data_IF_483124598016
#
_entry.id   IF_483124598016
#
_cell.length_a   1.000
_cell.length_b   1.000
_cell.length_c   1.000
_cell.angle_alpha   90.00
_cell.angle_beta   90.00
_cell.angle_gamma   90.00
#
_symmetry.space_group_name_H-M   'P 1'
#
loop_
_entity.id
_entity.type
_entity.pdbx_description
1 polymer ?
#
# COMPACT_ATOMS: atom_id res chain seq x y z
N UNK A 1 -1.02 -11.74 5.93
CA UNK A 1 -0.81 -10.82 4.77
C UNK A 1 -0.98 -11.68 3.55
N UNK A 2 -0.71 -13.35 3.43
CA UNK A 2 -1.15 -14.44 2.10
C UNK A 2 -2.37 -14.11 1.48
N UNK A 3 -3.31 -14.24 2.59
CA UNK A 3 -4.57 -14.40 2.26
C UNK A 3 -4.93 -12.85 1.26
N UNK A 4 -5.19 -11.73 1.77
CA UNK A 4 -5.40 -10.67 0.23
C UNK A 4 -4.58 -10.92 -0.34
N UNK A 5 -3.21 -11.74 -0.79
CA UNK A 5 -2.61 -11.27 -2.00
C UNK A 5 -2.65 -12.83 -3.03
N UNK A 6 -3.01 -13.50 -2.36
CA UNK A 6 -4.05 -15.17 -2.52
C UNK A 6 -5.48 -15.00 -3.75
N UNK A 7 -5.82 -14.04 -2.34
CA UNK A 7 -7.54 -13.81 -2.70
C UNK A 7 -8.02 -12.56 -3.85
N UNK A 8 -7.28 -11.22 -3.70
CA UNK A 8 -7.50 -10.26 -4.65
C UNK A 8 -5.90 -9.77 -5.18
N UNK A 9 -5.22 -10.32 -5.48
CA UNK A 9 -3.87 -8.86 -6.19
C UNK A 9 -3.53 -10.27 -6.98
N UNK A 10 -2.87 -11.42 -6.29
CA UNK A 10 -1.91 -12.86 -7.69
C UNK A 10 -3.43 -13.35 -9.11
N UNK A 11 -4.30 -13.30 -8.86
CA UNK A 11 -5.78 -13.87 -9.67
C UNK A 11 -5.85 -13.06 -10.69
N UNK A 12 -5.59 -11.76 -10.24
CA UNK A 12 -5.68 -10.52 -11.36
C UNK A 12 -5.40 -9.59 -11.80
N UNK A 13 -5.67 -8.62 -12.34
CA UNK A 13 -4.86 -7.38 -13.20
C UNK A 13 -3.73 -6.64 -12.09
N UNK A 14 -3.37 -7.13 -11.13
CA UNK A 14 -2.25 -6.58 -10.31
C UNK A 14 -2.16 -5.05 -10.04
N UNK A 15 -1.27 -4.67 -9.75
CA UNK A 15 -0.79 -2.93 -9.65
C UNK A 15 -0.98 -1.86 -10.85
N UNK A 16 -1.53 -1.18 -10.97
CA UNK A 16 -1.18 -0.43 -12.59
C UNK A 16 -0.01 0.62 -11.54
N UNK A 17 0.55 0.94 -10.80
CA UNK A 17 1.72 1.95 -10.46
C UNK A 17 2.86 0.67 -10.47
N UNK A 18 2.59 -0.19 -10.78
CA UNK A 18 3.73 -1.74 -10.81
C UNK A 18 3.88 -2.46 -11.84
N UNK A 19 4.77 -1.78 -12.32
CA UNK A 19 4.98 -2.08 -14.47
C UNK A 19 6.36 -3.52 -14.16
N UNK A 20 6.65 -4.07 -15.73
CA UNK A 20 7.61 -4.38 -15.67
C UNK A 20 7.80 -4.37 -16.97
N UNK A 21 8.95 -3.66 -17.55
CA UNK A 21 9.49 -3.44 -19.27
C UNK A 21 7.90 -2.98 -20.34
N UNK A 22 8.41 -2.05 -21.10
CA UNK A 22 7.26 -1.56 -22.16
C UNK A 22 7.05 -2.01 -23.04
N UNK A 23 6.04 -3.70 -23.15
CA UNK A 23 5.55 -4.05 -23.72
C UNK A 23 4.42 -3.96 -23.91
N UNK A 24 4.26 -3.77 -25.24
CA UNK A 24 1.88 -3.80 -25.49
C UNK A 24 0.85 -4.11 -24.40
N UNK A 25 1.45 -5.82 -24.55
CA UNK A 25 0.82 -6.33 -23.33
C UNK A 25 0.71 -6.05 -22.08
N UNK A 26 2.12 -5.52 -21.53
CA UNK A 26 1.95 -4.73 -20.12
C UNK A 26 1.45 -3.44 -20.14
N UNK A 27 1.76 -2.42 -21.43
CA UNK A 27 0.84 -1.49 -21.31
C UNK A 27 -0.57 -1.63 -21.17
N UNK A 28 -1.22 -2.29 -22.04
CA UNK A 28 -2.70 -3.09 -22.01
C UNK A 28 -3.01 -3.48 -20.54
N UNK A 29 -2.40 -3.95 -19.86
CA UNK A 29 -2.64 -4.62 -18.44
C UNK A 29 -2.93 -3.32 -17.48
N UNK A 30 -1.60 -2.55 -17.37
CA UNK A 30 -1.53 -0.99 -17.25
C UNK A 30 -2.87 -0.17 -16.99
N UNK A 31 -2.87 -0.17 -18.06
CA UNK A 31 -4.27 0.37 -18.22
C UNK A 31 -5.85 -0.11 -17.88
N UNK A 32 -5.79 -0.91 -18.17
CA UNK A 32 -7.07 -1.81 -17.48
C UNK A 32 -6.94 -2.05 -15.88
N UNK A 33 -5.78 -2.17 -15.73
CA UNK A 33 -5.82 -2.20 -13.74
C UNK A 33 -6.06 -0.74 -13.59
N UNK A 34 -5.52 0.63 -13.77
CA UNK A 34 -5.69 1.70 -13.63
C UNK A 34 -7.36 2.28 -13.74
N UNK A 35 -7.89 1.76 -15.02
CA UNK A 35 -9.25 2.04 -15.28
C UNK A 35 -9.80 1.42 -14.23
N UNK A 36 -9.73 -0.11 -13.55
CA UNK A 36 -10.42 -1.08 -13.01
C UNK A 36 -10.38 -0.33 -11.55
N UNK A 37 -8.94 0.69 -11.00
CA UNK A 37 -8.85 1.21 -10.01
C UNK A 37 -10.00 2.32 -9.79
N UNK A 38 -9.97 3.65 -10.88
CA UNK A 38 -10.99 4.26 -11.01
C UNK A 38 -12.36 3.75 -10.75
N UNK A 39 -12.66 2.82 -11.11
CA UNK A 39 -13.94 2.21 -11.13
C UNK A 39 -14.00 2.13 -9.62
N UNK A 40 -13.07 1.54 -9.03
CA UNK A 40 -13.54 1.60 -7.84
C UNK A 40 -13.49 2.67 -6.79
N UNK A 41 -12.62 3.58 -7.43
CA UNK A 41 -12.55 4.94 -6.43
C UNK A 41 -13.90 5.42 -6.24
N UNK A 42 -14.34 5.47 -7.59
CA UNK A 42 -15.78 6.42 -7.84
C UNK A 42 -16.77 5.25 -7.13
N UNK A 43 -17.02 4.45 -6.60
CA UNK A 43 -18.17 3.88 -5.96
C UNK A 43 -18.22 4.25 -4.58
N UNK A 44 -19.53 4.42 -4.09
CA UNK A 44 -20.07 4.52 -2.86
C UNK A 44 -19.58 4.24 -1.36
N UNK A 45 -19.34 2.95 -1.59
CA UNK A 45 -18.71 1.55 -0.73
C UNK A 45 -17.49 0.83 -1.23
N UNK A 46 -16.57 1.68 -0.40
CA UNK A 46 -15.58 1.81 -1.19
C UNK A 46 -14.73 0.38 -0.85
N UNK A 47 -15.13 -0.08 0.41
CA UNK A 47 -14.85 -1.64 0.94
C UNK A 47 -15.26 -2.64 -0.13
N UNK A 48 -16.38 -2.92 -0.29
CA UNK A 48 -17.24 -3.93 -1.55
C UNK A 48 -17.15 -3.58 -2.76
N UNK A 49 -16.65 -2.19 -3.11
CA UNK A 49 -16.41 -2.03 -4.61
C UNK A 49 -14.61 -2.70 -4.60
N UNK A 50 -13.77 -2.87 -3.33
CA UNK A 50 -12.40 -3.11 -3.38
C UNK A 50 -12.59 -4.61 -3.60
N UNK A 51 -12.80 -5.27 -2.88
CA UNK A 51 -13.45 -6.88 -2.90
C UNK A 51 -13.91 -7.29 -3.79
N UNK A 52 -14.68 -6.65 -4.57
CA UNK A 52 -15.21 -7.29 -5.96
C UNK A 52 -14.07 -6.71 -7.11
N UNK A 53 -13.50 -5.55 -6.66
CA UNK A 53 -12.08 -5.37 -7.45
C UNK A 53 -11.51 -6.35 -8.52
N UNK A 54 -10.85 -6.15 -9.57
CA UNK A 54 -10.02 -7.42 -10.60
C UNK A 54 -8.31 -6.21 -10.82
N UNK A 55 -8.49 -5.19 -9.81
CA UNK A 55 -7.18 -4.51 -9.96
C UNK A 55 -6.94 -3.75 -8.72
N UNK A 56 -5.66 -3.45 -7.82
CA UNK A 56 -5.35 -2.66 -6.53
C UNK A 56 -3.95 -2.17 -6.39
N UNK A 57 -4.40 -1.02 -6.08
CA UNK A 57 -2.69 -0.41 -5.47
C UNK A 57 -2.65 -0.66 -3.96
N UNK A 58 -1.47 0.09 -3.99
CA UNK A 58 -1.32 0.37 -2.27
C UNK A 58 -2.71 0.83 -0.93
N UNK A 59 -3.30 1.56 -1.54
CA UNK A 59 -4.32 1.86 -0.85
C UNK A 59 -5.26 1.02 -0.89
N UNK A 60 -5.94 0.75 -2.20
CA UNK A 60 -7.08 -0.54 -2.32
C UNK A 60 -6.40 -1.87 -0.57
N UNK A 61 -4.93 -2.26 -1.76
CA UNK A 61 -4.39 -3.45 -0.41
C UNK A 61 -4.69 -3.13 0.78
N UNK A 62 -4.16 -2.08 1.28
CA UNK A 62 -4.17 -2.05 2.65
C UNK A 62 -5.58 -1.40 3.35
N UNK A 63 -6.34 -1.50 2.54
CA UNK A 63 -8.12 -1.34 2.99
C UNK A 63 -8.67 -2.98 3.09
N UNK A 64 -8.04 -4.04 2.47
CA UNK A 64 -8.73 -5.16 2.39
C UNK A 64 -7.09 -5.75 3.50
N UNK A 65 -6.36 -5.44 3.75
CA UNK A 65 -5.92 -5.85 5.20
C UNK A 65 -6.50 -5.75 6.17
N UNK A 66 -6.44 -4.16 6.49
CA UNK A 66 -7.31 -3.66 7.73
C UNK A 66 -8.18 -4.43 7.92
N UNK A 67 -9.32 -4.71 7.04
CA UNK A 67 -10.52 -5.58 6.99
C UNK A 67 -10.49 -6.75 7.04
N UNK A 68 -9.33 -7.39 6.56
CA UNK A 68 -9.10 -8.90 7.40
C UNK A 68 -8.49 -9.22 8.63
N UNK A 69 -7.82 -7.75 9.00
CA UNK A 69 -7.40 -8.35 10.06
C UNK A 69 -8.54 -7.59 11.32
N UNK A 70 -9.47 -6.96 11.07
CA UNK A 70 -10.06 -7.18 11.77
C UNK A 70 -11.25 -8.22 12.02
N UNK A 71 -12.01 -8.86 10.83
CA UNK A 71 -13.25 -9.38 10.78
C UNK A 71 -12.09 -10.49 11.47
N UNK A 72 -11.19 -11.39 10.66
CA UNK A 72 -10.75 -13.12 10.45
C UNK A 72 -9.89 -12.96 12.46
N UNK A 73 -9.24 -11.98 12.62
CA UNK A 73 -8.22 -11.71 13.42
C UNK A 73 -8.21 -11.19 14.93
N UNK A 74 -9.43 -10.55 14.83
CA UNK A 74 -10.12 -9.56 15.95
C UNK A 74 -8.43 -8.74 16.50
N UNK A 75 -7.94 -8.45 15.22
CA UNK A 75 -6.52 -7.18 15.34
C UNK A 75 -7.08 -6.09 14.90
N UNK A 76 -7.15 -4.52 16.06
CA UNK A 76 -7.34 -3.58 15.79
C UNK A 76 -6.29 -2.95 14.51
N UNK A 77 -6.78 -2.48 13.64
CA UNK A 77 -5.84 -2.32 12.27
C UNK A 77 -6.07 -0.61 11.69
N UNK A 78 -5.53 -0.13 11.10
CA UNK A 78 -6.00 1.34 10.53
C UNK A 78 -5.15 1.01 9.66
N UNK A 79 -5.32 2.06 8.28
CA UNK A 79 -4.54 2.48 7.27
C UNK A 79 -3.50 3.47 7.23
N UNK A 80 -2.52 3.46 7.12
CA UNK A 80 -1.61 4.33 7.15
C UNK A 80 -0.81 4.51 6.00
N UNK A 81 -0.93 6.01 5.98
CA UNK A 81 -0.06 6.55 4.73
C UNK A 81 1.21 6.84 5.34
N UNK A 82 1.72 6.37 3.80
CA UNK A 82 3.26 6.81 4.03
C UNK A 82 3.47 7.92 3.19
N UNK A 83 4.58 9.00 3.64
CA UNK A 83 4.81 10.18 2.82
C UNK A 83 3.28 10.89 2.73
N UNK A 84 3.55 12.35 2.85
CA UNK A 84 2.15 13.39 3.00
C UNK A 84 2.40 14.75 3.28
N UNK A 85 3.48 15.46 2.84
CA UNK A 85 3.21 17.23 3.08
C UNK A 85 2.55 17.96 1.82
N UNK A 86 1.46 18.47 2.73
CA UNK A 86 0.70 18.80 1.40
C UNK A 86 0.24 18.60 -0.06
N UNK A 87 -0.85 16.89 0.46
CA UNK A 87 -1.63 16.75 -1.04
C UNK A 87 -0.47 15.16 -1.70
N UNK A 88 0.55 15.14 -1.44
CA UNK A 88 0.97 13.80 -1.99
C UNK A 88 1.31 12.64 -1.25
N UNK A 89 -0.18 11.38 -1.11
CA UNK A 89 0.51 9.67 -0.27
C UNK A 89 1.86 8.96 -1.34
N UNK A 90 2.66 9.10 -0.64
CA UNK A 90 3.45 7.95 -1.89
C UNK A 90 3.08 6.28 -1.32
N UNK A 91 2.51 5.87 -0.39
CA UNK A 91 2.60 4.54 -0.32
C UNK A 91 1.39 4.33 0.81
N UNK A 92 0.25 3.19 0.83
CA UNK A 92 -0.09 3.03 1.83
C UNK A 92 -0.03 1.52 2.06
N UNK A 93 -0.25 1.03 3.87
CA UNK A 93 0.15 -0.02 4.40
C UNK A 93 -1.14 0.09 5.88
N UNK A 94 -1.10 -1.21 6.06
CA UNK A 94 -1.99 -1.54 6.96
C UNK A 94 -1.23 -1.27 8.38
N UNK A 95 -1.55 -0.75 9.32
CA UNK A 95 -0.51 -0.88 10.52
C UNK A 95 -1.42 -1.22 11.61
N UNK A 96 -0.83 -2.09 12.65
CA UNK A 96 -1.40 -3.14 13.82
C UNK A 96 -1.02 -2.60 15.23
N UNK A 97 -1.65 -2.05 16.36
CA UNK A 97 -0.79 -1.15 16.95
C UNK A 97 -0.59 -0.09 17.29
N UNK A 98 -1.42 0.65 18.22
CA UNK A 98 -1.27 2.06 18.66
C UNK A 98 -2.03 3.20 17.55
N UNK A 99 -2.93 3.92 17.75
CA UNK A 99 -3.65 5.15 17.11
C UNK A 99 -2.68 6.24 17.90
N UNK A 100 -2.09 6.80 17.75
CA UNK A 100 -2.12 8.30 17.98
C UNK A 100 -1.77 9.43 16.75
N UNK A 101 -2.97 10.57 16.85
CA UNK A 101 -3.06 11.60 15.45
C UNK A 101 -1.69 12.02 14.68
N UNK A 102 -0.75 11.07 15.17
CA UNK A 102 0.85 11.65 14.02
C UNK A 102 1.69 10.63 14.43
N UNK A 103 2.57 9.97 14.03
CA UNK A 103 3.60 8.92 13.98
C UNK A 103 4.67 9.25 13.69
N UNK A 104 5.55 9.26 14.67
CA UNK A 104 7.01 9.78 14.11
C UNK A 104 7.69 9.31 13.22
N UNK A 105 8.40 9.80 11.96
CA UNK A 105 8.50 9.86 10.60
C UNK A 105 9.82 8.18 11.07
N UNK A 106 10.47 8.08 12.24
CA UNK A 106 11.47 7.61 12.33
C UNK A 106 10.65 5.73 13.12
N UNK A 107 10.00 4.81 12.52
CA UNK A 107 9.13 3.80 12.78
C UNK A 107 10.36 3.07 13.77
N UNK A 108 11.54 3.25 14.10
CA UNK A 108 12.47 2.37 15.07
C UNK A 108 12.17 3.06 16.82
N UNK A 109 11.51 4.04 16.95
CA UNK A 109 11.12 5.08 17.79
C UNK A 109 9.59 4.62 18.16
N UNK A 110 9.11 3.48 17.65
CA UNK A 110 7.62 3.44 17.82
C UNK A 110 7.42 2.23 18.61
N UNK A 111 6.15 2.03 19.16
CA UNK A 111 6.18 0.76 19.93
C UNK A 111 6.40 -0.42 19.58
N UNK A 112 7.10 -1.27 20.05
CA UNK A 112 7.81 -2.44 19.88
C UNK A 112 7.09 -3.90 19.06
N UNK A 113 5.67 -3.40 19.62
CA UNK A 113 4.34 -4.32 19.17
C UNK A 113 3.94 -3.61 18.06
N UNK A 114 4.09 -2.42 17.53
CA UNK A 114 3.07 -1.89 16.26
C UNK A 114 3.87 -2.63 14.93
N UNK A 115 3.11 -3.78 14.32
CA UNK A 115 3.01 -4.49 13.45
C UNK A 115 2.32 -3.59 11.91
N UNK A 116 3.13 -3.64 10.98
CA UNK A 116 3.05 -3.53 9.86
C UNK A 116 2.87 -4.48 8.40
N UNK A 117 1.64 -4.30 8.04
CA UNK A 117 0.86 -5.53 6.85
C UNK A 117 0.93 -4.38 5.73
N UNK A 118 2.03 -4.83 4.68
CA UNK A 118 1.80 -4.07 3.26
C UNK A 118 1.83 -5.59 2.26
N UNK A 119 0.62 -5.28 1.76
CA UNK A 119 0.24 -6.67 0.65
C UNK A 119 0.96 -6.10 -0.81
N UNK A 120 1.27 -4.92 -0.86
CA UNK A 120 1.55 -4.57 -2.30
C UNK A 120 2.99 -5.54 -2.41
N UNK A 121 3.82 -4.82 -1.59
CA UNK A 121 5.20 -5.11 -1.14
C UNK A 121 5.50 -6.75 -0.84
N UNK A 122 4.42 -7.50 -0.25
CA UNK A 122 4.85 -8.51 0.43
C UNK A 122 5.57 -8.74 1.56
N UNK A 123 5.68 -8.00 2.59
CA UNK A 123 5.85 -7.42 3.95
C UNK A 123 4.59 -8.03 4.83
N UNK A 124 5.29 -8.46 5.81
CA UNK A 124 4.54 -8.51 7.19
C UNK A 124 5.63 -8.51 8.30
N UNK A 125 5.31 -7.23 9.14
CA UNK A 125 6.57 -7.29 10.03
C UNK A 125 6.68 -6.11 11.04
N UNK A 126 7.36 -6.51 12.11
CA UNK A 126 7.32 -5.41 13.51
C UNK A 126 8.16 -3.69 12.41
N UNK A 127 7.11 -2.79 12.39
CA UNK A 127 7.83 -1.50 12.28
C UNK A 127 8.90 -1.00 12.34
N UNK A 128 9.79 -1.38 13.52
CA UNK A 128 11.05 -0.82 13.32
C UNK A 128 12.17 -2.04 12.22
N UNK A 129 11.60 -2.65 11.64
CA UNK A 129 12.01 -3.60 10.66
C UNK A 129 11.55 -3.68 9.41
N UNK A 130 10.52 -2.55 9.44
CA UNK A 130 9.97 -2.42 7.89
C UNK A 130 10.96 -1.54 6.96
N UNK A 131 12.06 -0.64 7.31
CA UNK A 131 12.29 0.31 6.40
C UNK A 131 13.43 -0.54 5.76
N UNK A 132 13.94 -1.43 6.91
CA UNK A 132 15.05 -2.60 5.93
C UNK A 132 14.60 -3.67 4.80
N UNK A 133 13.59 -4.19 5.17
CA UNK A 133 12.56 -4.78 4.26
C UNK A 133 11.90 -4.33 3.33
N UNK A 134 11.54 -2.93 2.88
CA UNK A 134 11.42 -2.34 1.86
C UNK A 134 12.23 -1.57 1.01
N UNK A 135 13.33 -1.52 1.71
CA UNK A 135 14.38 -0.97 1.04
C UNK A 135 14.75 -2.77 0.31
N UNK A 136 14.81 -3.32 0.91
CA UNK A 136 15.74 -4.65 0.03
C UNK A 136 14.20 -5.53 -0.99
N UNK A 137 12.87 -5.43 -0.91
CA UNK A 137 12.01 -5.20 -2.00
C UNK A 137 12.12 -4.86 -3.20
N UNK A 138 12.66 -3.42 -2.72
CA UNK A 138 12.69 -2.30 -3.77
C UNK A 138 13.90 -2.67 -5.06
N UNK A 139 15.18 -3.16 -3.98
CA UNK A 139 16.56 -3.48 -4.89
C UNK A 139 16.19 -4.26 -5.80
N UNK A 140 14.86 -5.69 -4.74
CA UNK A 140 14.58 -6.63 -5.65
C UNK A 140 13.83 -6.45 -6.50
N UNK A 141 12.80 -5.52 -6.96
CA UNK A 141 12.35 -5.02 -7.75
C UNK A 141 12.58 -4.59 -9.44
N UNK A 142 13.99 -3.21 -8.85
CA UNK A 142 14.31 -3.09 -9.55
C UNK A 142 15.28 -3.70 -10.67
N UNK A 143 16.26 -4.91 -9.52
CA UNK A 143 16.65 -5.59 -10.57
C UNK A 143 16.02 -6.92 -11.23
N UNK A 144 14.49 -6.70 -11.36
CA UNK A 144 13.48 -7.33 -11.93
C UNK A 144 12.88 -6.36 -12.92
N UNK A 145 13.62 -5.06 -13.62
CA UNK A 145 13.18 -4.73 -14.53
C UNK A 145 11.81 -4.10 -13.92
N UNK A 146 11.38 -3.96 -12.88
CA UNK A 146 10.28 -2.88 -12.29
C UNK A 146 10.18 -2.11 -12.23
N UNK A 147 9.08 -0.71 -12.69
CA UNK A 147 9.24 0.52 -12.15
C UNK A 147 7.97 0.44 -11.47
N UNK A 148 8.03 1.60 -10.31
CA UNK A 148 6.87 2.33 -9.09
C UNK A 148 6.85 3.58 -9.79
N UNK A 149 5.16 3.52 -10.29
CA UNK A 149 4.67 4.62 -10.05
C UNK A 149 4.50 5.82 -8.78
N UNK A 150 5.17 6.96 -9.09
CA UNK A 150 5.57 7.85 -8.52
C UNK A 150 5.26 9.46 -8.98
N UNK A 151 3.90 9.51 -8.18
CA UNK A 151 3.33 10.83 -8.66
C UNK A 151 3.75 11.86 -9.01
N UNK A 152 4.72 12.50 -8.38
CA UNK A 152 5.44 13.78 -8.87
C UNK A 152 6.38 13.48 -9.94
N UNK A 153 7.14 12.27 -10.32
CA UNK A 153 7.90 11.83 -11.58
C UNK A 153 7.51 10.74 -12.22
N UNK A 154 5.53 10.14 -12.61
CA UNK A 154 5.87 9.04 -13.21
C UNK A 154 6.48 7.76 -12.79
N UNK A 155 6.65 7.28 -13.79
CA UNK A 155 7.20 5.82 -13.33
C UNK A 155 8.86 6.12 -12.98
N UNK A 156 9.03 5.51 -11.96
CA UNK A 156 10.25 5.66 -11.76
C UNK A 156 11.07 4.17 -11.07
N UNK A 157 12.68 4.26 -10.97
CA UNK A 157 13.26 3.17 -10.65
C UNK A 157 12.45 2.56 -9.12
N UNK A 158 12.55 1.56 -8.57
CA UNK A 158 11.97 1.73 -7.00
C UNK A 158 13.20 1.59 -6.16
N UNK A 159 14.46 1.48 -6.53
CA UNK A 159 15.51 2.73 -5.81
C UNK A 159 15.51 3.99 -5.65
N UNK A 160 14.63 4.62 -6.42
CA UNK A 160 15.13 5.89 -6.84
C UNK A 160 15.29 6.95 -5.26
N UNK A 161 15.99 7.60 -5.19
CA UNK A 161 16.03 8.58 -3.60
C UNK A 161 15.10 9.16 -3.31
N UNK A 162 14.21 9.86 -3.58
CA UNK A 162 13.16 10.72 -3.41
C UNK A 162 12.34 9.59 -3.37
N UNK A 163 11.48 8.81 -4.39
CA UNK A 163 10.64 7.71 -3.44
C UNK A 163 10.70 6.92 -2.16
N UNK A 164 11.84 6.56 -2.38
CA UNK A 164 12.70 5.45 -0.93
C UNK A 164 12.55 6.78 0.31
N UNK A 165 13.24 7.89 0.00
CA UNK A 165 12.66 9.20 1.04
C UNK A 165 11.60 9.39 1.38
N UNK A 166 10.38 9.90 0.76
CA UNK A 166 9.06 9.94 0.64
C UNK A 166 8.29 8.37 1.90
N UNK A 167 8.69 7.47 1.77
CA UNK A 167 8.04 6.29 1.99
C UNK A 167 8.69 5.94 2.94
N UNK A 168 9.58 6.35 3.61
CA UNK A 168 10.85 6.13 4.50
C UNK A 168 10.59 6.72 5.48
N UNK A 169 10.53 8.48 5.31
CA UNK A 169 10.69 9.45 5.74
C UNK A 169 9.85 10.94 6.03
N UNK A 170 8.60 10.85 5.35
CA UNK A 170 7.62 11.80 5.01
C UNK A 170 6.88 11.57 6.31
N UNK A 171 5.45 12.33 5.91
CA UNK A 171 4.97 12.48 6.80
C UNK A 171 3.86 11.62 6.62
N UNK A 172 3.38 11.04 7.92
CA UNK A 172 2.40 9.93 8.46
C UNK A 172 0.79 10.26 8.88
N UNK A 173 -0.15 9.57 8.24
CA UNK A 173 -1.14 9.83 9.08
C UNK A 173 -2.01 8.38 8.77
N UNK A 174 -2.22 7.65 9.99
CA UNK A 174 -3.13 6.67 10.58
C UNK A 174 -4.67 7.43 10.47
N UNK A 175 -5.71 6.52 9.62
CA UNK A 175 -6.91 6.46 9.70
C UNK A 175 -7.79 5.02 9.95
N UNK A 176 -8.38 5.19 10.65
CA UNK A 176 -9.70 4.09 10.34
C UNK A 176 -10.66 4.47 9.40
N UNK A 177 -10.80 3.15 8.45
CA UNK A 177 -11.22 3.20 7.22
C UNK A 177 -12.67 3.12 7.63
N UNK A 178 -13.25 2.57 9.09
CA UNK A 178 -14.32 1.96 9.61
C UNK A 178 -14.68 3.41 10.73
N UNK A 179 -14.90 4.54 10.62
CA UNK A 179 -14.88 5.14 11.99
C UNK A 179 -15.71 6.32 11.14
N UNK A 180 -16.21 6.56 10.13
CA UNK A 180 -17.07 6.83 9.40
C UNK A 180 -18.39 6.05 9.36
N UNK A 181 -18.61 5.19 9.89
CA UNK A 181 -20.00 4.09 9.77
C UNK A 181 -20.40 4.19 11.26
N UNK A 182 -20.16 5.01 11.97
CA UNK A 182 -21.14 5.11 12.88
C UNK A 182 -22.18 5.62 12.85
N UNK A 183 -23.14 5.56 13.32
CA UNK A 183 -24.71 6.15 13.20
C UNK A 183 -25.05 7.50 14.05
#
# INVERSE_FOLDING_TARGET
MTHVRETYYKPNLKSGNKVRGDTEAERLRQQRATDEVNRIRSQPNALLAVQKGKAHQCQELALLAVHHLWQDHALPAENLELGGDDDDVAHCVAVVGLAPHQLHSNMKLWHPDTLICDPWCNIACRAKDYPKQFIDKMKKWESQDKLVGYRRMGFVQPTEPAWIRDVLRGDRTASNPFESQSP
#
